data_IF_935535316190
#
_entry.id   IF_935535316190
#
_cell.length_a   1.000
_cell.length_b   1.000
_cell.length_c   1.000
_cell.angle_alpha   90.00
_cell.angle_beta   90.00
_cell.angle_gamma   90.00
#
_symmetry.space_group_name_H-M   'P 1'
#
loop_
_entity.id
_entity.type
_entity.pdbx_description
1 polymer ?
#
# COMPACT_ATOMS: atom_id res chain seq x y z
N UNK A 1 -19.78 -20.43 -10.14
CA UNK A 1 -18.86 -19.45 -11.62
C UNK A 1 -17.71 -19.25 -10.67
N UNK A 2 -16.30 -19.62 -11.04
CA UNK A 2 -15.33 -19.05 -11.05
C UNK A 2 -15.29 -17.36 -11.61
N UNK A 3 -15.11 -16.37 -10.97
CA UNK A 3 -14.76 -15.26 -11.19
C UNK A 3 -13.37 -15.07 -10.87
N UNK A 4 -12.62 -14.58 -11.77
CA UNK A 4 -11.68 -14.23 -11.86
C UNK A 4 -11.28 -13.20 -10.95
N UNK A 5 -9.99 -13.03 -10.27
CA UNK A 5 -9.61 -11.65 -9.47
C UNK A 5 -8.91 -10.90 -10.26
N UNK A 6 -9.52 -9.53 -10.51
CA UNK A 6 -9.34 -8.16 -11.40
C UNK A 6 -8.75 -7.15 -10.18
N UNK A 7 -7.17 -6.81 -9.67
CA UNK A 7 -7.14 -5.46 -9.65
C UNK A 7 -6.71 -6.44 -7.63
N UNK A 8 -6.73 -7.37 -7.96
CA UNK A 8 -6.29 -8.26 -5.87
C UNK A 8 -4.93 -7.57 -5.92
N UNK A 9 -4.75 -7.31 -4.85
CA UNK A 9 -3.05 -7.16 -4.15
C UNK A 9 -2.70 -8.08 -2.84
N UNK A 10 -2.01 -8.86 -2.85
CA UNK A 10 -1.69 -10.00 -2.24
C UNK A 10 -0.88 -9.62 -1.27
N UNK A 11 -0.75 -10.09 -0.05
CA UNK A 11 0.34 -9.73 1.41
C UNK A 11 0.64 -11.18 2.24
N UNK A 12 1.73 -11.38 2.73
CA UNK A 12 2.05 -12.19 3.79
C UNK A 12 1.89 -12.05 4.93
N UNK A 13 1.07 -12.25 6.22
CA UNK A 13 1.39 -12.02 7.63
C UNK A 13 0.80 -13.12 8.86
N UNK A 14 1.92 -13.60 9.13
CA UNK A 14 1.75 -14.91 10.51
C UNK A 14 1.19 -15.65 9.68
N UNK A 15 2.25 -15.88 8.88
CA UNK A 15 2.43 -17.12 7.97
C UNK A 15 1.02 -17.63 6.68
N UNK A 16 0.49 -16.59 6.96
CA UNK A 16 -0.90 -16.52 5.95
C UNK A 16 -1.05 -15.71 4.49
N UNK A 17 -1.01 -15.88 3.05
CA UNK A 17 -0.93 -15.18 2.75
C UNK A 17 -2.49 -14.97 2.36
N UNK A 18 -2.44 -13.70 2.45
CA UNK A 18 -4.15 -12.83 2.16
C UNK A 18 -4.27 -11.91 0.97
N UNK A 19 -5.04 -12.35 0.16
CA UNK A 19 -5.24 -11.82 -1.39
C UNK A 19 -6.35 -11.22 -0.96
N UNK A 20 -6.54 -9.82 -1.30
CA UNK A 20 -7.48 -8.72 -1.14
C UNK A 20 -7.97 -8.44 -2.62
N UNK A 21 -9.04 -8.38 -2.74
CA UNK A 21 -9.69 -8.04 -3.72
C UNK A 21 -10.08 -8.65 -5.33
N UNK A 22 -10.61 -8.06 -6.17
CA UNK A 22 -10.56 -8.86 -7.87
C UNK A 22 -11.69 -10.02 -7.25
N UNK A 23 -12.14 -10.39 -6.20
CA UNK A 23 -13.31 -10.94 -6.00
C UNK A 23 -14.57 -10.28 -5.11
N UNK A 24 -15.55 -10.62 -6.44
CA UNK A 24 -16.96 -10.35 -6.37
C UNK A 24 -17.63 -11.60 -5.60
N UNK A 25 -17.80 -11.90 -4.51
CA UNK A 25 -18.29 -12.86 -3.99
C UNK A 25 -18.31 -13.60 -2.48
N UNK A 26 -18.00 -13.13 -1.57
CA UNK A 26 -19.00 -14.00 0.09
C UNK A 26 -18.28 -14.88 0.46
N UNK A 27 -16.99 -14.88 1.10
CA UNK A 27 -15.96 -15.37 2.09
C UNK A 27 -15.41 -14.49 2.96
N UNK A 28 -14.81 -13.22 2.97
CA UNK A 28 -14.01 -12.46 4.08
C UNK A 28 -14.29 -11.02 4.02
N UNK A 29 -15.26 -10.51 4.80
CA UNK A 29 -15.44 -9.24 5.16
C UNK A 29 -15.37 -8.36 6.26
N UNK A 30 -14.02 -8.65 6.34
CA UNK A 30 -13.20 -7.88 7.69
C UNK A 30 -12.43 -7.04 7.13
N UNK A 31 -11.96 -6.39 5.80
CA UNK A 31 -11.06 -5.74 5.49
C UNK A 31 -11.50 -4.97 4.29
N UNK A 32 -12.83 -4.77 3.78
CA UNK A 32 -13.08 -4.20 3.01
C UNK A 32 -13.41 -2.67 2.72
N UNK A 33 -14.09 -2.71 4.42
CA UNK A 33 -14.15 -0.66 4.60
C UNK A 33 -13.08 -0.13 4.24
N UNK A 34 -12.25 -0.05 3.91
CA UNK A 34 -11.25 0.98 3.84
C UNK A 34 -9.96 1.11 2.37
N UNK A 35 -10.34 0.04 1.81
CA UNK A 35 -9.25 0.11 0.69
C UNK A 35 -9.85 0.18 -0.84
N UNK A 36 -8.56 0.64 -1.54
CA UNK A 36 -9.27 1.30 -2.72
C UNK A 36 -7.84 1.03 -3.73
N UNK A 37 -7.72 -0.17 -3.92
CA UNK A 37 -6.65 -0.51 -5.11
C UNK A 37 -5.23 -1.61 -4.90
N UNK A 38 -4.21 -0.47 -4.66
CA UNK A 38 -3.02 -1.53 -4.40
C UNK A 38 -2.61 -1.65 -3.22
N UNK A 39 -2.31 -2.38 -2.69
CA UNK A 39 -1.48 -2.68 -1.02
C UNK A 39 -0.08 -3.24 -1.02
N UNK A 40 0.59 -3.16 -0.17
CA UNK A 40 1.66 -3.59 0.21
C UNK A 40 1.91 -3.73 1.25
N UNK A 41 2.45 -4.81 1.80
CA UNK A 41 2.77 -4.93 3.44
C UNK A 41 4.01 -4.66 3.16
N UNK A 42 4.41 -3.74 4.56
CA UNK A 42 5.86 -3.47 4.93
C UNK A 42 5.91 -3.73 6.59
N UNK A 43 7.14 -4.20 6.68
CA UNK A 43 7.24 -4.63 8.44
C UNK A 43 5.85 -5.51 9.07
N UNK A 44 5.21 -6.42 7.82
CA UNK A 44 3.92 -6.88 8.45
C UNK A 44 2.66 -5.86 8.92
N UNK A 45 2.64 -4.96 8.42
CA UNK A 45 1.49 -3.99 8.02
C UNK A 45 1.44 -3.64 6.82
N UNK A 46 -0.06 -4.26 6.28
CA UNK A 46 -1.01 -4.32 5.22
C UNK A 46 -1.06 -2.50 4.81
N UNK A 47 0.08 -1.73 4.16
CA UNK A 47 -0.59 -0.26 3.88
C UNK A 47 -1.41 -0.46 2.22
N UNK A 48 -1.98 0.45 2.36
CA UNK A 48 -2.96 1.13 1.13
C UNK A 48 -2.82 2.48 0.70
N UNK A 49 -3.31 3.08 -0.35
CA UNK A 49 -3.85 4.48 -0.51
C UNK A 49 -5.31 4.26 -0.58
N UNK A 50 -6.04 5.49 -0.27
CA UNK A 50 -7.43 5.63 -0.56
C UNK A 50 -7.41 6.54 -2.03
N UNK A 51 -8.86 7.17 -2.34
CA UNK A 51 -9.25 7.85 -3.83
C UNK A 51 -8.25 9.22 -3.74
N UNK A 52 -7.81 9.28 -2.50
CA UNK A 52 -7.71 11.17 -1.90
C UNK A 52 -5.67 11.07 -2.00
N UNK A 53 -5.32 9.38 -2.19
CA UNK A 53 -3.72 9.57 -1.80
C UNK A 53 -3.38 9.23 -0.32
N UNK A 54 -4.41 9.18 0.39
CA UNK A 54 -3.73 9.42 1.60
C UNK A 54 -3.48 7.81 1.70
N UNK A 55 -1.83 7.54 2.81
CA UNK A 55 -1.90 6.35 2.97
C UNK A 55 -2.24 5.50 4.08
N UNK A 56 -2.57 4.29 4.42
CA UNK A 56 -3.94 3.75 5.56
C UNK A 56 -2.58 2.55 5.68
N UNK A 57 -2.31 2.15 7.26
CA UNK A 57 -2.08 0.86 7.69
C UNK A 57 -3.15 0.15 8.35
N UNK A 58 -3.40 -0.87 7.69
CA UNK A 58 -4.24 -2.21 8.48
C UNK A 58 -3.86 -2.39 9.46
N UNK A 59 -4.76 -2.11 10.89
CA UNK A 59 -4.45 -2.75 12.42
C UNK A 59 -5.40 -3.57 12.75
N UNK A 60 -4.39 -4.49 12.80
CA UNK A 60 -4.96 -5.63 12.82
C UNK A 60 -5.67 -6.25 14.19
N UNK A 61 -5.09 -5.84 14.92
CA UNK A 61 -5.77 -5.78 16.65
C UNK A 61 -6.59 -4.95 17.05
N UNK A 62 -7.08 -4.33 16.04
CA UNK A 62 -8.21 -3.32 15.71
C UNK A 62 -9.06 -3.22 15.22
N UNK A 63 -8.77 -4.18 13.57
CA UNK A 63 -9.72 -4.69 12.64
C UNK A 63 -10.07 -2.93 11.86
N UNK A 64 -9.05 -2.03 11.93
CA UNK A 64 -9.41 -0.76 11.22
C UNK A 64 -8.47 -0.60 10.44
N UNK A 65 -8.48 0.56 9.33
CA UNK A 65 -7.75 1.16 8.74
C UNK A 65 -7.22 2.46 9.17
N UNK A 66 -5.90 2.52 9.48
CA UNK A 66 -5.57 4.03 10.02
C UNK A 66 -4.68 4.77 9.21
N UNK A 67 -4.95 5.82 8.83
CA UNK A 67 -4.15 6.49 8.30
C UNK A 67 -2.87 7.04 8.98
N UNK A 68 -1.78 6.89 7.63
CA UNK A 68 -0.11 6.76 7.74
C UNK A 68 0.28 8.73 7.85
N UNK A 69 0.67 9.01 9.24
CA UNK A 69 0.89 10.26 10.13
C UNK A 69 1.99 10.71 9.71
N UNK A 70 2.11 12.24 9.64
CA UNK A 70 3.52 12.72 9.49
C UNK A 70 4.04 13.10 7.97
N UNK A 71 3.47 12.52 7.11
CA UNK A 71 2.98 13.06 5.64
C UNK A 71 2.37 14.20 4.92
N UNK A 72 2.00 15.01 5.78
CA UNK A 72 0.77 16.09 5.39
C UNK A 72 1.72 17.56 4.84
N UNK A 73 3.33 17.72 4.69
CA UNK A 73 4.05 18.69 4.52
C UNK A 73 4.38 18.35 3.01
N UNK A 74 4.64 17.35 2.52
CA UNK A 74 5.95 16.22 1.54
C UNK A 74 5.05 15.52 0.54
N UNK A 75 3.91 14.97 1.00
CA UNK A 75 3.22 13.90 0.20
C UNK A 75 2.98 14.51 -1.45
N UNK A 76 3.55 13.78 -2.56
CA UNK A 76 3.42 14.40 -3.99
C UNK A 76 1.85 13.85 -4.39
N UNK A 77 1.04 14.71 -4.46
CA UNK A 77 -0.69 14.07 -5.11
C UNK A 77 0.15 13.08 -5.88
N UNK A 78 -0.60 11.72 -5.65
CA UNK A 78 -0.28 10.71 -6.76
C UNK A 78 -1.88 10.88 -6.69
N UNK A 79 -2.35 10.12 -7.80
CA UNK A 79 -3.75 9.94 -8.85
C UNK A 79 -3.50 8.15 -8.31
N UNK A 80 -4.79 7.93 -7.89
CA UNK A 80 -5.31 5.94 -7.99
C UNK A 80 -4.44 5.56 -8.95
N UNK A 81 -3.96 4.27 -8.78
CA UNK A 81 -2.78 4.23 -9.65
C UNK A 81 -1.78 3.81 -9.29
N UNK A 82 -1.17 4.28 -8.30
CA UNK A 82 0.26 4.23 -8.09
C UNK A 82 0.51 2.66 -7.72
N UNK A 83 1.81 2.00 -7.93
CA UNK A 83 2.08 1.11 -7.57
C UNK A 83 2.85 0.95 -6.13
N UNK A 84 2.54 0.40 -5.05
CA UNK A 84 3.23 0.09 -3.74
C UNK A 84 4.37 -0.95 -4.00
N UNK A 85 5.04 -0.64 -3.09
CA UNK A 85 6.38 -1.62 -2.74
C UNK A 85 6.97 -1.83 -1.75
N UNK A 86 8.01 -2.53 -1.18
CA UNK A 86 8.39 -2.95 0.24
C UNK A 86 9.94 -2.70 -0.54
N UNK A 87 10.37 -1.75 0.07
CA UNK A 87 12.05 -1.65 0.28
C UNK A 87 12.92 -1.78 1.12
N UNK A 88 12.85 -2.78 1.99
CA UNK A 88 13.58 -2.73 3.19
C UNK A 88 13.37 -2.11 3.80
N UNK A 89 12.04 -1.80 4.64
CA UNK A 89 10.99 -1.22 5.46
C UNK A 89 10.67 -0.19 5.14
N UNK A 90 10.15 0.54 4.08
CA UNK A 90 10.19 1.85 3.52
C UNK A 90 9.03 1.03 2.21
N UNK A 91 8.07 2.16 2.17
CA UNK A 91 6.86 2.50 1.56
C UNK A 91 7.32 3.16 0.20
N UNK A 92 6.96 2.10 -1.08
CA UNK A 92 7.87 2.95 -2.12
C UNK A 92 6.36 3.00 -3.38
N UNK A 93 5.80 4.32 -3.17
CA UNK A 93 4.81 4.64 -3.99
C UNK A 93 5.37 5.83 -5.09
N UNK A 94 6.32 5.42 -5.72
CA UNK A 94 7.21 6.81 -7.13
C UNK A 94 7.73 7.53 -6.08
N UNK A 95 7.77 7.36 -4.59
CA UNK A 95 8.54 7.85 -3.40
C UNK A 95 9.13 7.14 -2.54
N UNK A 96 10.05 7.50 -1.68
CA UNK A 96 10.84 6.33 -0.22
C UNK A 96 9.80 7.22 0.53
N UNK A 97 9.49 6.44 1.17
CA UNK A 97 8.35 6.59 2.89
C UNK A 97 8.75 5.70 3.68
N UNK A 98 9.96 6.17 4.81
CA UNK A 98 10.06 5.38 5.81
C UNK A 98 9.16 5.03 6.79
N UNK A 99 7.99 3.90 7.26
CA UNK A 99 7.27 3.93 7.86
C UNK A 99 7.50 3.35 9.43
N UNK A 100 7.42 3.88 10.31
CA UNK A 100 6.66 3.23 11.53
C UNK A 100 6.07 3.14 12.67
N UNK A 101 6.04 2.24 13.35
CA UNK A 101 5.36 2.30 14.28
C UNK A 101 5.61 2.53 15.84
N UNK A 102 4.76 3.80 16.36
CA UNK A 102 4.91 4.39 17.66
C UNK A 102 4.71 3.34 18.49
N UNK A 103 5.33 3.40 19.97
CA UNK A 103 4.74 2.72 21.17
C UNK A 103 3.38 2.94 21.39
N UNK A 104 2.61 3.50 21.12
CA UNK A 104 1.10 3.93 20.78
C UNK A 104 0.28 3.19 20.22
N UNK A 105 1.12 2.25 19.57
CA UNK A 105 0.26 2.12 17.74
C UNK A 105 0.17 2.28 17.19
N UNK A 106 0.47 3.87 17.06
CA UNK A 106 -0.11 4.76 15.72
C UNK A 106 1.39 4.75 14.69
N UNK A 107 0.87 4.71 13.51
CA UNK A 107 1.68 4.69 12.22
C UNK A 107 2.06 6.10 11.78
N UNK A 108 3.27 6.09 11.59
CA UNK A 108 3.85 7.40 11.33
C UNK A 108 4.69 6.93 9.97
N UNK A 109 4.59 7.88 9.25
CA UNK A 109 5.91 7.98 7.81
C UNK A 109 6.39 8.81 7.97
N UNK A 110 7.65 8.93 7.16
CA UNK A 110 8.51 10.29 6.93
C UNK A 110 9.34 9.82 4.98
N UNK A 111 8.85 11.20 4.70
CA UNK A 111 9.47 11.29 3.51
C UNK A 111 10.90 10.92 3.43
N UNK A 112 11.28 10.21 3.04
CA UNK A 112 12.98 9.63 2.51
C UNK A 112 13.31 10.47 1.40
N UNK A 113 12.87 10.41 -0.04
CA UNK A 113 13.03 10.84 -1.01
C UNK A 113 12.16 10.91 -2.08
N UNK A 114 11.84 12.36 -2.89
CA UNK A 114 10.80 12.30 -4.00
C UNK A 114 11.44 12.87 -5.31
N UNK A 115 11.70 12.30 -6.20
CA UNK A 115 12.07 12.90 -7.49
C UNK A 115 11.66 12.03 -8.53
N UNK A 116 12.39 12.46 -9.82
CA UNK A 116 12.14 12.17 -10.79
C UNK A 116 13.03 10.94 -10.95
N UNK A 117 12.68 9.92 -10.55
CA UNK A 117 12.99 8.09 -10.70
C UNK A 117 13.55 8.06 -12.01
N UNK A 118 12.45 7.94 -13.21
CA UNK A 118 12.63 7.92 -14.62
C UNK A 118 12.21 8.36 -15.90
N UNK A 119 12.77 8.76 -16.53
CA UNK A 119 12.09 9.73 -17.74
C UNK A 119 11.64 8.69 -18.98
N UNK A 120 9.78 8.23 -18.87
CA UNK A 120 9.33 7.14 -19.82
C UNK A 120 9.12 7.81 -20.94
N UNK A 121 8.85 7.72 -22.04
CA UNK A 121 8.12 8.13 -23.86
C UNK A 121 6.64 8.61 -23.18
N UNK A 122 6.20 9.90 -23.58
CA UNK A 122 4.52 9.85 -23.51
C UNK A 122 4.33 8.42 -24.24
N UNK A 123 2.73 8.25 -23.35
CA UNK A 123 2.52 6.73 -23.46
C UNK A 123 2.92 5.63 -23.06
N UNK A 124 3.76 5.72 -21.81
CA UNK A 124 4.11 4.31 -21.51
C UNK A 124 3.59 4.48 -20.32
N UNK A 125 3.40 2.94 -19.38
CA UNK A 125 2.66 3.54 -18.25
C UNK A 125 3.61 1.98 -17.17
N UNK A 126 4.29 2.83 -15.90
CA UNK A 126 4.58 1.26 -15.40
C UNK A 126 3.23 0.78 -14.57
N UNK A 127 3.29 0.04 -14.81
CA UNK A 127 1.76 -1.40 -14.38
C UNK A 127 2.64 -1.93 -13.44
N UNK A 128 4.08 -2.38 -13.05
CA UNK A 128 4.15 -3.20 -12.09
C UNK A 128 5.63 -2.41 -11.56
N UNK A 129 5.77 -2.28 -10.30
CA UNK A 129 7.11 -1.98 -9.67
C UNK A 129 7.18 -3.07 -8.69
N UNK A 130 8.45 -3.84 -8.78
CA UNK A 130 9.28 -4.84 -7.75
C UNK A 130 10.20 -4.32 -7.62
N UNK A 131 11.14 -4.73 -6.18
CA UNK A 131 12.37 -4.63 -6.07
C UNK A 131 12.79 -5.26 -5.74
N UNK A 132 14.24 -6.05 -6.12
CA UNK A 132 14.89 -7.71 -6.01
C UNK A 132 15.87 -7.20 -4.92
N UNK A 133 15.26 -7.84 -4.09
CA UNK A 133 16.82 -8.28 -2.96
C UNK A 133 17.92 -9.10 -3.47
N UNK A 134 19.10 -8.55 -3.53
CA UNK A 134 20.39 -9.41 -3.96
C UNK A 134 20.49 -10.36 -2.45
#
# INVERSE_FOLDING_TARGET
MRVGCEFAAAGVLHDKIYVFGGCVADTWVELDQGWKGRACMVEGILYCYDYLGKIKGFNVGREVWEELKGLEKGLPRFLCGATMTDLGGKLCVCTEIGVKKNSDGELWGQLGWFGKVLSIPKGSSIVNCSSVSL
#
